data_IF_611945767186
#
_entry.id   IF_611945767186
#
_cell.length_a   1.000
_cell.length_b   1.000
_cell.length_c   1.000
_cell.angle_alpha   90.00
_cell.angle_beta   90.00
_cell.angle_gamma   90.00
#
_symmetry.space_group_name_H-M   'P 1'
#
loop_
_entity.id
_entity.type
_entity.pdbx_description
1 polymer ?
#
# COMPACT_ATOMS: atom_id res chain seq x y z
N UNK A 1 -21.46 29.42 11.01
CA UNK A 1 -21.94 27.78 10.18
C UNK A 1 -20.79 26.82 9.90
N UNK A 2 -20.82 26.01 11.13
CA UNK A 2 -20.12 24.52 11.34
C UNK A 2 -20.85 23.53 10.92
N UNK A 3 -20.32 23.39 9.48
CA UNK A 3 -21.36 22.20 8.46
C UNK A 3 -20.09 20.76 8.97
N UNK A 4 -21.31 20.15 10.43
CA UNK A 4 -20.49 18.99 10.57
C UNK A 4 -20.92 18.19 9.69
N UNK A 5 -19.14 17.19 9.67
CA UNK A 5 -19.38 16.31 8.81
C UNK A 5 -20.51 15.20 8.64
N UNK A 6 -21.84 15.27 8.15
CA UNK A 6 -22.30 14.09 7.66
C UNK A 6 -21.62 12.93 6.93
N UNK A 7 -21.86 12.05 6.98
CA UNK A 7 -21.01 10.86 5.78
C UNK A 7 -22.12 11.21 4.72
N UNK A 8 -21.47 11.98 3.93
CA UNK A 8 -22.57 11.77 2.52
C UNK A 8 -22.67 10.28 1.94
N UNK A 9 -24.16 10.11 1.94
CA UNK A 9 -25.06 8.67 1.55
C UNK A 9 -23.73 8.72 -0.09
N UNK A 10 -23.51 7.52 -0.56
CA UNK A 10 -22.86 7.52 -1.77
C UNK A 10 -23.77 7.85 -2.94
N UNK A 11 -23.15 8.37 -3.90
CA UNK A 11 -24.26 8.49 -4.92
C UNK A 11 -24.31 6.76 -5.66
N UNK A 12 -25.41 7.12 -6.67
CA UNK A 12 -25.95 5.35 -7.15
C UNK A 12 -24.41 5.11 -7.66
N UNK A 13 -23.72 6.03 -8.13
CA UNK A 13 -22.89 5.54 -9.00
C UNK A 13 -21.81 5.36 -8.32
N UNK A 14 -21.48 5.71 -7.63
CA UNK A 14 -20.05 5.57 -6.40
C UNK A 14 -20.89 3.93 -5.97
N UNK A 15 -21.42 3.76 -5.46
CA UNK A 15 -21.96 2.11 -4.95
C UNK A 15 -22.05 1.31 -5.66
N UNK A 16 -22.00 1.99 -7.50
CA UNK A 16 -22.05 0.26 -8.35
C UNK A 16 -20.43 0.00 -8.43
N UNK A 17 -19.64 0.81 -8.99
CA UNK A 17 -18.06 0.89 -9.07
C UNK A 17 -17.66 1.81 -7.67
N UNK A 18 -18.02 0.45 -6.25
CA UNK A 18 -17.48 0.57 -5.52
C UNK A 18 -16.78 -0.78 -5.00
N UNK A 19 -16.50 -1.56 -5.87
CA UNK A 19 -15.31 -2.91 -5.90
C UNK A 19 -14.35 -2.12 -6.38
N UNK A 20 -13.81 -1.50 -7.87
CA UNK A 20 -12.98 -0.33 -8.36
C UNK A 20 -12.44 0.69 -7.60
N UNK A 21 -12.89 1.27 -6.88
CA UNK A 21 -12.72 2.58 -5.92
C UNK A 21 -11.66 1.70 -5.15
N UNK A 22 -12.51 0.43 -4.33
CA UNK A 22 -11.71 -0.13 -3.54
C UNK A 22 -10.13 -0.61 -4.12
N UNK A 23 -10.33 -1.27 -5.27
CA UNK A 23 -9.23 -2.38 -5.79
C UNK A 23 -7.99 -1.38 -6.40
N UNK A 24 -8.40 0.17 -6.90
CA UNK A 24 -7.11 1.40 -7.52
C UNK A 24 -6.85 1.51 -6.37
N UNK A 25 -7.39 2.34 -4.92
CA UNK A 25 -6.67 2.74 -3.83
C UNK A 25 -5.63 1.53 -3.35
N UNK A 26 -6.31 0.18 -3.35
CA UNK A 26 -5.12 -1.03 -2.71
C UNK A 26 -4.13 -0.82 -3.78
N UNK A 27 -4.39 -1.09 -5.22
CA UNK A 27 -2.90 -1.27 -6.06
C UNK A 27 -2.33 0.19 -6.14
N UNK A 28 -2.87 1.16 -5.86
CA UNK A 28 -2.02 2.93 -5.53
C UNK A 28 -1.13 2.51 -4.40
N UNK A 29 -1.68 2.12 -3.56
CA UNK A 29 -1.38 1.89 -1.67
C UNK A 29 0.29 1.09 -2.15
N UNK A 30 0.19 -0.14 -2.75
CA UNK A 30 0.73 -1.13 -2.83
C UNK A 30 2.27 -0.49 -3.40
N UNK A 31 2.35 -0.19 -5.04
CA UNK A 31 2.78 0.88 -5.36
C UNK A 31 3.55 1.45 -5.04
N UNK A 32 2.78 2.25 -3.83
CA UNK A 32 3.68 3.61 -3.60
C UNK A 32 4.32 3.37 -2.59
N UNK A 33 4.08 2.38 -1.53
CA UNK A 33 4.93 1.93 -0.08
C UNK A 33 6.27 1.26 -1.25
N UNK A 34 5.82 0.01 -1.87
CA UNK A 34 7.18 -0.08 -2.91
C UNK A 34 8.03 0.44 -3.41
N UNK A 35 7.30 1.54 -4.28
CA UNK A 35 8.49 2.58 -4.46
C UNK A 35 9.19 3.12 -3.42
N UNK A 36 8.18 4.12 -2.45
CA UNK A 36 9.27 4.52 -1.23
C UNK A 36 9.91 3.36 -0.16
N UNK A 37 9.91 2.41 -0.49
CA UNK A 37 10.39 1.27 0.54
C UNK A 37 12.12 0.84 -0.53
N UNK A 38 11.86 0.56 -2.08
CA UNK A 38 12.98 0.67 -3.06
C UNK A 38 13.72 2.14 -2.86
N UNK A 39 13.09 3.15 -3.25
CA UNK A 39 13.98 4.52 -3.02
C UNK A 39 14.48 4.90 -1.83
N UNK A 40 13.92 4.66 -0.70
CA UNK A 40 14.50 5.27 0.68
C UNK A 40 15.42 3.87 1.39
N UNK A 41 14.95 2.97 0.93
CA UNK A 41 15.74 1.51 2.18
C UNK A 41 16.44 1.33 0.98
N UNK A 42 16.44 0.68 0.00
CA UNK A 42 17.73 0.40 -0.97
C UNK A 42 18.54 0.89 -2.20
N UNK A 43 18.20 2.23 -2.19
CA UNK A 43 18.80 3.15 -2.78
C UNK A 43 19.57 3.84 -2.37
N UNK A 44 18.60 4.73 -1.55
CA UNK A 44 19.16 5.82 -0.43
C UNK A 44 20.12 5.85 0.59
N UNK A 45 19.52 4.57 1.51
CA UNK A 45 20.17 4.26 2.50
C UNK A 45 20.79 3.07 2.43
N UNK A 46 20.76 2.37 1.36
CA UNK A 46 21.44 1.09 1.16
C UNK A 46 21.49 0.10 1.99
N UNK A 47 20.23 -0.33 3.01
CA UNK A 47 19.75 -1.17 4.01
C UNK A 47 19.84 -2.38 3.77
N UNK A 48 19.26 -2.97 2.62
CA UNK A 48 19.28 -3.91 2.16
C UNK A 48 18.82 -3.98 0.52
N UNK A 49 19.02 -5.09 -0.49
CA UNK A 49 18.48 -5.45 -1.65
C UNK A 49 17.46 -6.45 -1.60
N UNK A 50 16.38 -6.07 -2.39
CA UNK A 50 15.21 -7.20 -2.97
C UNK A 50 15.80 -8.55 -2.67
N UNK A 51 16.90 -9.27 -3.18
CA UNK A 51 17.34 -10.35 -2.99
C UNK A 51 18.95 -10.16 -2.13
N UNK A 52 19.42 -10.70 -1.20
CA UNK A 52 20.58 -10.31 -0.57
C UNK A 52 21.02 -11.94 -0.48
N UNK A 53 20.91 -12.80 -1.24
CA UNK A 53 21.46 -14.32 -1.10
C UNK A 53 22.18 -14.95 -1.94
N UNK A 54 22.54 -13.76 -2.81
CA UNK A 54 23.37 -13.72 -4.07
C UNK A 54 24.88 -12.55 -4.06
N UNK A 55 24.83 -12.29 -5.15
CA UNK A 55 26.00 -11.02 -5.61
C UNK A 55 24.90 -10.05 -5.47
N UNK A 56 25.91 -9.06 -5.65
CA UNK A 56 25.48 -7.17 -5.83
C UNK A 56 24.69 -7.37 -6.68
N UNK A 57 25.21 -7.70 -7.93
CA UNK A 57 24.44 -7.46 -9.47
C UNK A 57 23.29 -7.81 -9.53
N UNK A 58 22.54 -9.39 -8.52
CA UNK A 58 21.64 -9.92 -8.59
C UNK A 58 20.90 -8.85 -7.77
N UNK A 59 20.94 -9.02 -6.51
CA UNK A 59 20.57 -7.67 -5.88
C UNK A 59 20.12 -6.56 -6.73
N UNK A 60 20.70 -5.62 -7.10
CA UNK A 60 20.85 -4.61 -8.23
C UNK A 60 19.53 -5.07 -9.06
N UNK A 61 19.59 -5.83 -10.45
CA UNK A 61 18.53 -6.63 -11.52
C UNK A 61 17.27 -6.95 -10.46
N UNK A 62 17.08 -7.13 -9.33
CA UNK A 62 16.22 -7.75 -8.15
C UNK A 62 15.27 -6.82 -7.86
N UNK A 63 16.33 -5.58 -7.29
CA UNK A 63 15.43 -3.91 -7.09
C UNK A 63 15.13 -3.84 -8.36
N UNK A 64 15.37 -3.31 -9.72
CA UNK A 64 15.58 -2.95 -10.65
C UNK A 64 13.47 -3.85 -11.33
N UNK A 65 13.17 -4.90 -11.13
CA UNK A 65 12.12 -5.66 -10.90
C UNK A 65 11.25 -5.16 -9.89
N UNK A 66 11.51 -5.15 -9.17
CA UNK A 66 10.46 -4.64 -7.93
C UNK A 66 10.41 -3.03 -8.38
N UNK A 67 11.01 -2.47 -8.88
CA UNK A 67 10.90 -0.83 -8.89
C UNK A 67 9.54 -1.46 -9.89
N UNK A 68 10.00 -1.81 -11.35
CA UNK A 68 9.00 -1.74 -12.26
C UNK A 68 7.52 -2.46 -11.99
N UNK A 69 7.66 -3.16 -10.64
CA UNK A 69 6.36 -4.13 -10.12
C UNK A 69 5.11 -2.52 -8.89
N UNK A 70 6.41 -1.64 -8.89
CA UNK A 70 5.49 -0.91 -7.49
C UNK A 70 4.99 0.41 -8.77
N UNK A 71 5.93 0.82 -9.52
CA UNK A 71 5.72 2.07 -10.58
C UNK A 71 4.29 1.35 -11.99
N UNK A 72 4.46 0.06 -12.13
CA UNK A 72 2.78 -0.81 -12.80
C UNK A 72 1.87 -0.85 -12.11
N UNK A 73 1.80 -0.73 -10.59
CA UNK A 73 0.95 -0.97 -9.56
C UNK A 73 0.44 0.36 -9.20
N UNK A 74 1.55 1.03 -9.25
CA UNK A 74 1.06 2.81 -9.26
C UNK A 74 0.23 3.25 -10.21
N UNK A 75 0.60 3.35 -11.27
CA UNK A 75 0.43 4.01 -12.38
C UNK A 75 -1.10 3.26 -12.37
N UNK A 76 -1.01 1.93 -12.57
CA UNK A 76 -2.42 1.02 -13.00
C UNK A 76 -3.71 1.54 -11.92
N UNK A 77 -3.28 1.64 -10.64
CA UNK A 77 -4.08 2.64 -9.41
C UNK A 77 -4.54 4.08 -10.20
N UNK A 78 -3.40 4.81 -10.42
CA UNK A 78 -4.24 5.88 -11.26
C UNK A 78 -4.86 5.95 -12.34
N UNK A 79 -4.49 5.49 -13.18
CA UNK A 79 -5.18 4.97 -14.30
C UNK A 79 -7.18 4.35 -14.26
N UNK A 80 -7.12 3.62 -13.21
CA UNK A 80 -8.26 3.38 -12.53
C UNK A 80 -9.07 4.63 -12.11
N UNK A 81 -8.24 5.08 -11.35
CA UNK A 81 -9.07 6.64 -10.59
C UNK A 81 -9.64 7.52 -11.81
N UNK A 82 -8.42 7.89 -13.25
CA UNK A 82 -8.95 8.60 -14.01
C UNK A 82 -10.25 7.99 -14.90
N UNK A 83 -10.40 6.70 -15.15
CA UNK A 83 -11.83 6.49 -15.34
C UNK A 83 -12.86 6.40 -14.13
N UNK A 84 -12.57 6.30 -12.73
CA UNK A 84 -13.75 6.74 -12.10
C UNK A 84 -14.46 7.82 -11.85
N UNK A 85 -13.41 9.32 -12.46
CA UNK A 85 -13.72 10.34 -12.26
C UNK A 85 -14.12 10.49 -13.80
N UNK A 86 -13.68 9.97 -14.69
CA UNK A 86 -14.72 10.14 -16.05
C UNK A 86 -16.08 9.73 -15.99
N UNK A 87 -16.13 8.81 -14.86
CA UNK A 87 -17.77 8.64 -15.12
C UNK A 87 -18.29 9.20 -13.27
N UNK A 88 -17.77 10.39 -13.03
CA UNK A 88 -18.48 10.66 -12.28
C UNK A 88 -18.49 9.62 -10.91
N UNK A 89 -17.61 9.00 -10.56
CA UNK A 89 -17.79 8.12 -9.77
C UNK A 89 -17.01 7.45 -9.19
N UNK A 90 -15.99 8.67 -8.58
CA UNK A 90 -14.70 8.39 -7.77
C UNK A 90 -15.24 8.58 -6.39
N UNK A 91 -14.50 7.95 -5.21
CA UNK A 91 -15.11 8.05 -3.96
C UNK A 91 -13.59 8.18 -3.01
N UNK A 92 -13.26 9.42 -2.84
CA UNK A 92 -12.09 9.58 -2.39
C UNK A 92 -12.00 8.53 -0.61
N UNK A 93 -12.91 8.95 0.19
CA UNK A 93 -13.13 7.82 1.23
C UNK A 93 -12.71 6.74 0.95
N UNK A 94 -13.17 6.19 0.05
CA UNK A 94 -13.18 4.67 -0.40
C UNK A 94 -11.72 4.30 -0.95
N UNK A 95 -11.14 5.62 -1.08
CA UNK A 95 -10.43 4.81 -2.32
C UNK A 95 -9.01 4.98 -1.20
N UNK A 96 -9.10 5.93 -0.09
CA UNK A 96 -7.47 6.40 0.76
C UNK A 96 -8.07 4.89 1.86
N UNK A 97 -8.99 4.49 2.26
CA UNK A 97 -8.72 2.82 2.78
C UNK A 97 -8.24 2.21 1.73
N UNK A 98 -8.60 1.91 0.75
CA UNK A 98 -8.12 1.08 -0.25
C UNK A 98 -6.58 1.24 0.16
N UNK A 99 -6.11 2.97 -0.18
CA UNK A 99 -4.47 2.81 -0.52
C UNK A 99 -3.93 2.66 1.11
N UNK A 100 -3.99 2.87 2.35
CA UNK A 100 -3.82 2.66 3.20
C UNK A 100 -3.71 0.85 3.63
N UNK A 101 -5.07 0.37 3.03
CA UNK A 101 -4.42 -1.34 3.20
C UNK A 101 -3.88 -1.73 2.12
N UNK A 102 -3.36 -1.24 1.51
CA UNK A 102 -2.20 -1.56 0.55
C UNK A 102 -1.21 -1.49 0.65
N UNK A 103 -0.72 -0.33 1.58
CA UNK A 103 0.37 0.10 2.43
C UNK A 103 0.40 -0.87 3.37
N UNK A 104 -0.40 -0.74 4.09
CA UNK A 104 -0.62 -1.61 5.64
C UNK A 104 -0.23 -3.48 5.27
N UNK A 105 -0.63 -3.98 3.98
CA UNK A 105 -0.61 -5.18 3.70
C UNK A 105 0.82 -5.54 2.69
N UNK A 106 1.39 -4.31 1.97
CA UNK A 106 2.17 -4.68 1.42
C UNK A 106 3.71 -4.65 3.04
N UNK A 107 3.56 -3.75 3.58
CA UNK A 107 4.88 -3.62 4.30
C UNK A 107 4.94 -4.84 5.66
N UNK A 108 3.17 -5.47 5.83
CA UNK A 108 3.59 -6.68 6.55
C UNK A 108 3.73 -8.26 5.74
N UNK A 109 3.07 -7.92 4.56
CA UNK A 109 4.31 -9.43 3.31
C UNK A 109 5.61 -9.34 3.72
N UNK A 110 6.13 -8.15 3.22
CA UNK A 110 7.85 -7.95 3.58
C UNK A 110 8.19 -7.84 4.96
N UNK A 111 7.82 -7.81 5.87
CA UNK A 111 8.49 -7.98 7.16
C UNK A 111 8.45 -9.07 7.56
N UNK A 112 7.06 -9.47 7.33
CA UNK A 112 6.49 -11.22 7.76
C UNK A 112 6.68 -11.89 6.75
N UNK A 113 6.67 -12.22 5.72
CA UNK A 113 6.81 -13.16 4.43
C UNK A 113 8.52 -13.74 3.94
N UNK A 114 8.64 -11.71 3.48
CA UNK A 114 10.63 -11.82 3.06
C UNK A 114 11.24 -11.89 3.75
N UNK A 115 11.62 -11.41 4.77
CA UNK A 115 12.17 -11.24 5.54
C UNK A 115 12.08 -12.27 6.63
N UNK A 116 11.56 -13.23 7.01
CA UNK A 116 11.14 -14.20 8.10
C UNK A 116 10.75 -15.38 7.45
N UNK A 117 10.05 -15.38 7.26
CA UNK A 117 9.71 -16.71 6.37
C UNK A 117 10.29 -17.12 5.43
N UNK A 118 10.66 -16.03 4.01
CA UNK A 118 11.62 -16.54 3.10
C UNK A 118 12.74 -15.90 3.61
N UNK A 119 13.78 -14.93 4.20
CA UNK A 119 14.68 -14.85 4.51
C UNK A 119 15.35 -13.96 3.16
N UNK A 120 14.58 -13.53 2.15
CA UNK A 120 14.79 -13.15 1.03
C UNK A 120 15.96 -11.89 1.41
N UNK A 121 15.74 -11.25 2.57
CA UNK A 121 16.48 -9.95 2.89
C UNK A 121 16.06 -9.89 4.48
N UNK A 122 16.73 -8.84 5.36
CA UNK A 122 16.45 -8.34 6.84
C UNK A 122 16.31 -6.77 6.38
N UNK A 123 15.28 -6.79 7.16
CA UNK A 123 14.71 -4.71 7.39
C UNK A 123 16.32 -3.93 7.74
N UNK A 124 16.90 -4.63 8.55
CA UNK A 124 18.20 -4.05 8.53
C UNK A 124 19.40 -4.68 8.90
N UNK A 125 20.60 -4.72 8.09
CA UNK A 125 21.99 -5.62 8.80
C UNK A 125 22.56 -4.62 9.65
N UNK A 126 23.83 -5.42 10.35
CA UNK A 126 24.77 -4.75 11.26
C UNK A 126 24.28 -4.03 12.57
N UNK A 127 22.97 -4.32 13.33
CA UNK A 127 22.30 -3.77 14.39
C UNK A 127 21.59 -4.68 14.95
N UNK A 128 21.20 -4.31 16.17
CA UNK A 128 19.77 -5.13 16.56
C UNK A 128 18.74 -4.75 16.16
N UNK A 129 18.37 -6.10 15.51
CA UNK A 129 17.18 -6.27 14.17
C UNK A 129 15.66 -6.00 15.16
N UNK A 130 15.30 -6.24 16.31
CA UNK A 130 14.13 -6.13 16.77
C UNK A 130 13.75 -5.46 17.00
N UNK A 131 14.05 -3.98 17.28
CA UNK A 131 13.35 -2.82 17.13
C UNK A 131 12.58 -2.47 15.65
N UNK A 132 13.58 -2.59 14.74
CA UNK A 132 13.24 -2.18 13.43
C UNK A 132 12.36 -3.30 12.73
N UNK A 133 12.43 -4.14 13.48
CA UNK A 133 10.81 -5.54 12.85
C UNK A 133 9.83 -5.63 13.65
N UNK A 134 9.79 -4.43 15.08
CA UNK A 134 8.64 -4.22 15.82
C UNK A 134 8.13 -3.13 15.14
N UNK A 135 8.81 -2.10 14.86
CA UNK A 135 8.46 -0.42 14.13
C UNK A 135 7.83 -0.87 12.90
N UNK A 136 8.62 -1.89 11.80
CA UNK A 136 8.15 -2.37 10.41
C UNK A 136 6.61 -2.89 11.01
N UNK A 137 6.86 -3.87 11.74
CA UNK A 137 5.54 -4.56 11.65
C UNK A 137 3.78 -4.14 12.10
N UNK A 138 4.37 -3.36 13.07
CA UNK A 138 3.40 -2.69 14.27
C UNK A 138 2.73 -1.28 13.72
N UNK A 139 3.63 -0.84 12.37
CA UNK A 139 3.28 0.75 11.33
C UNK A 139 2.56 -0.05 10.75
N UNK A 140 2.89 -0.76 9.91
CA UNK A 140 1.81 -1.64 8.59
C UNK A 140 0.99 -2.02 9.39
N UNK A 141 0.58 -3.18 10.35
CA UNK A 141 -0.42 -3.50 10.91
C UNK A 141 -1.94 -2.26 11.24
N UNK A 142 -1.01 -1.22 11.78
CA UNK A 142 -1.92 -0.16 12.33
C UNK A 142 -2.55 0.75 11.20
N UNK A 143 -1.68 0.85 10.50
CA UNK A 143 -2.12 1.60 8.92
C UNK A 143 -2.71 0.98 8.19
N UNK A 144 -2.73 -0.63 8.17
CA UNK A 144 -3.99 -1.79 7.12
C UNK A 144 -5.25 -1.71 8.45
N UNK A 145 -4.88 -1.78 9.57
CA UNK A 145 -6.08 -1.66 10.58
C UNK A 145 -6.70 -0.30 10.50
N UNK A 146 -6.66 0.88 10.13
CA UNK A 146 -7.11 2.25 9.82
C UNK A 146 -7.63 2.19 8.28
N UNK A 147 -7.01 1.42 7.53
CA UNK A 147 -7.37 0.93 5.91
C UNK A 147 -9.09 0.19 6.32
N UNK A 148 -8.82 -0.62 6.79
CA UNK A 148 -9.89 -1.50 6.71
C UNK A 148 -11.46 -0.80 7.86
N UNK A 149 -10.43 0.21 8.80
CA UNK A 149 -11.57 0.49 9.47
C UNK A 149 -12.61 1.59 8.62
N UNK A 150 -11.84 2.69 7.81
CA UNK A 150 -12.46 3.46 6.81
C UNK A 150 -13.25 2.70 5.63
N UNK A 151 -12.71 1.21 5.52
CA UNK A 151 -13.58 0.53 4.27
C UNK A 151 -14.47 0.08 5.09
N UNK A 152 -14.61 -0.27 6.29
CA UNK A 152 -16.07 -0.74 6.99
C UNK A 152 -16.86 0.35 6.82
N UNK A 153 -16.47 1.48 7.37
CA UNK A 153 -17.64 2.61 7.47
C UNK A 153 -17.92 2.61 6.44
N UNK A 154 -17.43 2.89 4.83
CA UNK A 154 -17.99 3.16 3.59
C UNK A 154 -19.23 1.94 3.49
N UNK A 155 -18.56 0.68 3.52
CA UNK A 155 -19.68 -0.36 3.60
C UNK A 155 -21.21 -0.09 4.42
N UNK A 156 -20.84 0.65 5.28
CA UNK A 156 -21.96 0.51 6.25
C UNK A 156 -22.88 2.21 5.55
N UNK A 157 -22.31 3.22 4.97
CA UNK A 157 -22.86 3.77 4.24
C UNK A 157 -23.61 3.34 2.49
N UNK A 158 -23.07 2.17 1.96
CA UNK A 158 -23.82 1.47 0.66
C UNK A 158 -25.17 0.81 1.61
N UNK A 159 -25.24 0.29 2.83
CA UNK A 159 -25.88 -0.50 3.17
C UNK A 159 -27.58 0.41 3.70
N UNK A 160 -27.66 1.90 4.02
CA UNK A 160 -28.17 2.46 4.72
C UNK A 160 -28.97 3.38 3.36
#
# INVERSE_FOLDING_TARGET
>A
MNSKGTSKVPDSNQANVSKRNLWSGILFGLGLVAFIDETVFHQLLNWHHFYDQSTTKIGLVSDGIFHAFSWIATVGGLFMVADLRRRAAWWPKRWIGGALLGIGLFNLYDGLIQHKVMKLHQIRYGVDLLPYDLVWNISAAIIALIGIAIILNTNKSIKS
#
